data_IF_591820645242
#
_entry.id   IF_591820645242
#
_cell.length_a   1.000
_cell.length_b   1.000
_cell.length_c   1.000
_cell.angle_alpha   90.00
_cell.angle_beta   90.00
_cell.angle_gamma   90.00
#
_symmetry.space_group_name_H-M   'P 1'
#
loop_
_entity.id
_entity.type
_entity.pdbx_description
1 polymer ?
#
# COMPACT_ATOMS: atom_id res chain seq x y z
N UNK A 1 -1.92 -47.14 40.12
CA UNK A 1 -0.73 -46.70 39.44
C UNK A 1 -1.23 -48.46 38.34
N UNK A 2 -1.74 -48.15 37.45
CA UNK A 2 -2.27 -49.22 36.88
C UNK A 2 -1.61 -49.14 35.27
N UNK A 3 -0.34 -49.49 35.19
CA UNK A 3 0.41 -49.66 33.90
C UNK A 3 1.90 -50.29 34.00
N UNK A 4 0.87 -51.68 33.88
CA UNK A 4 2.07 -52.81 33.75
C UNK A 4 1.13 -54.40 33.39
N UNK A 5 0.64 -53.99 32.58
CA UNK A 5 0.22 -55.24 31.69
C UNK A 5 0.96 -55.19 30.61
N UNK A 6 2.08 -56.25 30.30
CA UNK A 6 3.08 -56.48 29.30
C UNK A 6 2.44 -56.79 27.93
N UNK A 7 1.92 -56.41 27.73
CA UNK A 7 1.44 -56.21 25.93
C UNK A 7 2.71 -56.83 25.56
N UNK A 8 2.79 -57.30 23.36
CA UNK A 8 3.58 -57.57 23.07
C UNK A 8 4.39 -55.99 22.45
N UNK A 9 5.90 -55.74 22.69
CA UNK A 9 6.21 -54.92 22.32
C UNK A 9 6.22 -54.82 20.69
N UNK A 10 6.26 -53.60 20.46
CA UNK A 10 6.30 -53.23 18.75
C UNK A 10 7.39 -53.22 18.34
N UNK A 11 7.43 -54.04 17.11
CA UNK A 11 9.38 -54.17 16.97
C UNK A 11 9.11 -52.92 16.07
N UNK A 12 10.52 -52.74 16.49
CA UNK A 12 10.75 -50.98 15.63
C UNK A 12 10.70 -51.59 13.98
N UNK A 13 10.36 -50.83 13.45
CA UNK A 13 10.01 -50.40 11.61
C UNK A 13 11.50 -50.80 10.74
N UNK A 14 12.26 -51.66 10.06
CA UNK A 14 12.88 -51.85 9.33
C UNK A 14 13.86 -50.25 9.16
N UNK A 15 15.25 -49.91 9.46
CA UNK A 15 16.21 -48.75 9.48
C UNK A 15 16.05 -48.39 8.07
N UNK A 16 15.58 -49.49 6.90
CA UNK A 16 15.86 -48.13 5.42
C UNK A 16 14.27 -47.73 5.27
N UNK A 17 13.07 -48.28 5.49
CA UNK A 17 11.59 -47.82 5.61
C UNK A 17 11.07 -46.41 6.86
N UNK A 18 12.25 -46.35 7.78
CA UNK A 18 12.09 -45.16 8.54
C UNK A 18 12.69 -44.38 7.35
N UNK A 19 14.28 -44.13 6.97
CA UNK A 19 14.89 -43.90 6.57
C UNK A 19 14.23 -43.12 5.05
N UNK A 20 13.61 -43.95 4.53
CA UNK A 20 12.82 -43.30 3.02
C UNK A 20 11.64 -42.92 3.55
N UNK A 21 11.18 -43.14 4.28
CA UNK A 21 10.03 -42.71 4.81
C UNK A 21 10.29 -40.71 5.24
N UNK A 22 11.13 -40.78 6.09
CA UNK A 22 11.83 -39.74 6.70
C UNK A 22 11.92 -38.47 5.40
N UNK A 23 12.62 -38.98 4.45
CA UNK A 23 13.56 -38.57 3.05
C UNK A 23 12.09 -37.97 2.24
N UNK A 24 11.49 -39.21 2.11
CA UNK A 24 10.11 -39.02 0.97
C UNK A 24 9.13 -37.65 1.49
N UNK A 25 8.89 -37.67 2.89
CA UNK A 25 8.25 -36.58 3.61
C UNK A 25 9.12 -35.22 3.86
N UNK A 26 10.31 -35.38 3.79
CA UNK A 26 10.74 -33.53 3.75
C UNK A 26 10.63 -33.56 2.44
N UNK A 27 11.28 -34.52 1.29
CA UNK A 27 10.95 -33.59 0.07
C UNK A 27 9.65 -33.15 -0.25
N UNK A 28 8.29 -33.80 0.22
CA UNK A 28 7.24 -33.58 0.37
C UNK A 28 6.97 -32.05 1.05
N UNK A 29 7.35 -31.82 1.78
CA UNK A 29 7.10 -30.30 2.30
C UNK A 29 8.23 -29.27 1.85
N UNK A 30 9.23 -29.82 1.41
CA UNK A 30 9.92 -28.72 0.77
C UNK A 30 9.05 -28.45 -0.36
N UNK A 31 8.95 -29.40 -1.26
CA UNK A 31 7.90 -28.62 -2.78
C UNK A 31 6.55 -27.78 -1.92
N UNK A 32 6.07 -28.81 -1.16
CA UNK A 32 4.96 -28.03 -0.66
C UNK A 32 5.15 -26.35 -0.55
N UNK A 33 6.00 -26.19 0.28
CA UNK A 33 6.90 -24.87 1.12
C UNK A 33 7.29 -23.84 -0.17
N UNK A 34 7.74 -24.80 -1.12
CA UNK A 34 8.13 -24.07 -2.28
C UNK A 34 6.78 -23.43 -3.17
N UNK A 35 5.44 -24.49 -3.58
CA UNK A 35 4.47 -23.80 -4.14
C UNK A 35 4.33 -23.27 -3.45
N UNK A 36 3.75 -23.10 -2.00
CA UNK A 36 2.75 -22.28 -1.45
C UNK A 36 3.68 -20.26 -1.04
N UNK A 37 4.91 -21.12 -1.55
CA UNK A 37 5.44 -19.37 -1.65
C UNK A 37 5.52 -18.49 -3.00
N UNK A 38 5.48 -19.48 -3.95
CA UNK A 38 5.16 -19.15 -5.75
C UNK A 38 3.93 -18.61 -5.32
N UNK A 39 2.69 -19.74 -4.89
CA UNK A 39 1.22 -18.68 -4.68
C UNK A 39 1.09 -17.39 -4.18
N UNK A 40 2.04 -17.74 -3.30
CA UNK A 40 1.98 -16.23 -2.30
C UNK A 40 2.64 -14.34 -2.98
N UNK A 41 3.61 -15.10 -3.83
CA UNK A 41 4.14 -14.25 -4.58
C UNK A 41 3.80 -13.84 -5.96
N UNK A 42 2.69 -14.56 -6.42
CA UNK A 42 1.74 -14.28 -7.58
C UNK A 42 0.44 -13.68 -7.13
N UNK A 43 0.04 -14.13 -5.40
CA UNK A 43 -0.96 -13.51 -5.69
C UNK A 43 -0.80 -11.89 -5.19
N UNK A 44 0.42 -11.43 -4.21
CA UNK A 44 0.72 -10.32 -4.18
C UNK A 44 1.33 -9.63 -5.39
N UNK A 45 2.01 -10.29 -6.85
CA UNK A 45 2.04 -9.32 -8.21
C UNK A 45 0.58 -9.53 -8.86
N UNK A 46 0.02 -10.32 -8.78
CA UNK A 46 -1.58 -10.15 -9.01
C UNK A 46 -2.34 -8.73 -8.26
N UNK A 47 -2.11 -8.64 -7.00
CA UNK A 47 -3.05 -7.35 -6.39
C UNK A 47 -1.65 -6.28 -6.32
N UNK A 48 -1.03 -5.77 -7.07
CA UNK A 48 0.06 -4.56 -7.54
C UNK A 48 -0.55 -4.37 -8.93
N UNK A 49 -0.48 -5.47 -9.42
CA UNK A 49 -1.09 -5.34 -10.86
C UNK A 49 -2.52 -4.50 -10.76
N UNK A 50 -3.39 -5.18 -9.98
CA UNK A 50 -4.94 -4.48 -10.38
C UNK A 50 -5.20 -3.58 -9.17
N UNK A 51 -4.49 -3.74 -7.95
CA UNK A 51 -4.71 -2.32 -7.17
C UNK A 51 -5.13 -1.00 -7.25
N UNK A 52 -5.88 -0.02 -7.27
CA UNK A 52 -5.51 1.26 -7.37
C UNK A 52 -4.48 1.75 -6.88
N UNK A 53 -3.70 2.75 -8.05
CA UNK A 53 -2.40 3.33 -7.47
C UNK A 53 -2.66 4.41 -6.46
N UNK A 54 -3.92 5.00 -6.72
CA UNK A 54 -4.47 6.21 -6.50
C UNK A 54 -6.04 6.58 -5.61
N UNK A 55 -5.89 7.15 -4.59
CA UNK A 55 -7.02 7.43 -3.80
C UNK A 55 -7.65 8.65 -4.96
N UNK A 56 -8.81 8.80 -5.68
CA UNK A 56 -9.38 10.05 -6.20
C UNK A 56 -10.53 10.61 -5.64
N UNK A 57 -10.67 11.22 -4.01
CA UNK A 57 -11.74 11.38 -3.58
C UNK A 57 -13.01 11.87 -4.51
N UNK A 58 -13.89 11.46 -3.81
CA UNK A 58 -15.23 11.55 -4.48
C UNK A 58 -15.41 13.43 -4.13
N UNK A 59 -15.58 14.61 -5.27
CA UNK A 59 -15.65 15.54 -4.83
C UNK A 59 -17.50 15.63 -4.54
N UNK A 60 -17.44 16.30 -3.23
CA UNK A 60 -18.64 15.92 -2.24
C UNK A 60 -19.29 17.18 -3.10
N UNK A 61 -20.59 16.89 -3.06
CA UNK A 61 -22.03 17.72 -3.84
C UNK A 61 -21.72 18.93 -2.35
N UNK A 62 -21.84 20.38 -3.28
CA UNK A 62 -22.01 21.56 -3.06
C UNK A 62 -22.79 21.72 -2.17
N UNK A 63 -22.52 22.13 -0.82
CA UNK A 63 -23.34 22.73 0.03
C UNK A 63 -23.95 23.89 0.06
N UNK A 64 -25.16 24.55 0.08
CA UNK A 64 -25.47 25.80 -0.39
C UNK A 64 -24.86 26.44 1.16
N UNK A 65 -24.03 27.24 1.60
CA UNK A 65 -23.50 27.90 2.17
C UNK A 65 -24.61 29.54 2.09
N UNK A 66 -25.29 29.70 3.28
CA UNK A 66 -25.88 31.02 3.32
C UNK A 66 -24.99 32.24 3.86
N UNK A 67 -25.48 33.26 3.47
CA UNK A 67 -24.68 34.07 4.22
C UNK A 67 -23.35 35.01 3.40
N UNK A 68 -23.42 33.82 2.09
CA UNK A 68 -21.60 35.01 1.43
C UNK A 68 -22.45 35.63 0.25
N UNK A 69 -21.51 36.83 0.28
CA UNK A 69 -21.96 37.51 -0.43
C UNK A 69 -21.84 37.12 -2.07
N UNK A 70 -23.36 37.60 -2.86
CA UNK A 70 -23.16 36.73 -4.08
C UNK A 70 -22.01 36.80 -4.69
N UNK A 71 -21.57 35.76 -5.80
CA UNK A 71 -20.06 35.52 -6.26
C UNK A 71 -20.15 36.36 -7.18
N UNK A 72 -20.08 37.83 -6.83
CA UNK A 72 -19.24 38.69 -7.89
C UNK A 72 -17.99 38.23 -7.55
N UNK A 73 -17.11 37.95 -8.55
CA UNK A 73 -15.59 37.18 -8.82
C UNK A 73 -14.41 38.44 -8.45
N UNK A 74 -13.47 37.98 -8.17
CA UNK A 74 -11.96 39.19 -8.05
C UNK A 74 -13.01 40.48 -8.30
N UNK A 75 -12.73 41.29 -7.31
CA UNK A 75 -13.18 42.58 -7.63
C UNK A 75 -12.26 43.48 -8.35
N UNK A 76 -13.19 44.33 -9.21
CA UNK A 76 -12.89 45.22 -10.52
C UNK A 76 -11.46 46.12 -9.77
N UNK A 77 -10.16 45.20 -10.47
CA UNK A 77 -8.88 46.31 -9.92
C UNK A 77 -9.03 48.32 -10.15
N UNK A 78 -8.97 48.62 -9.17
CA UNK A 78 -8.95 50.07 -9.29
C UNK A 78 -7.34 50.91 -10.06
N UNK A 79 -7.85 51.71 -10.14
CA UNK A 79 -6.40 51.85 -10.67
C UNK A 79 -5.10 52.44 -10.22
N UNK A 80 -5.28 52.47 -8.50
CA UNK A 80 -4.06 52.18 -7.61
C UNK A 80 -3.80 50.72 -7.17
N UNK A 81 -4.29 49.94 -7.95
CA UNK A 81 -4.32 48.50 -7.59
C UNK A 81 -3.48 47.99 -8.54
N UNK A 82 -3.71 48.70 -10.13
CA UNK A 82 -3.06 48.23 -10.99
C UNK A 82 -1.24 48.90 -10.85
N UNK A 83 -1.40 50.08 -10.20
CA UNK A 83 -0.15 50.77 -10.04
C UNK A 83 0.55 49.64 -8.94
N UNK A 84 0.10 49.54 -8.15
CA UNK A 84 0.18 48.39 -7.23
C UNK A 84 1.01 47.13 -7.55
N UNK A 85 0.44 46.48 -8.68
CA UNK A 85 0.81 45.47 -8.98
C UNK A 85 1.67 45.24 -10.25
N UNK A 86 1.96 46.35 -10.56
CA UNK A 86 3.04 46.68 -12.02
C UNK A 86 4.56 47.12 -10.64
N UNK A 87 4.12 47.82 -9.75
CA UNK A 87 5.43 47.81 -8.98
C UNK A 87 5.68 46.60 -8.09
N UNK A 88 5.21 45.96 -7.65
CA UNK A 88 5.17 44.58 -7.28
C UNK A 88 6.06 43.94 -7.84
N UNK A 89 5.71 43.67 -9.09
CA UNK A 89 5.97 43.00 -10.34
C UNK A 89 7.08 43.26 -11.17
N UNK A 90 7.83 44.35 -10.74
CA UNK A 90 8.76 45.00 -11.31
C UNK A 90 10.29 45.13 -10.09
N UNK A 91 9.62 44.50 -8.89
CA UNK A 91 10.24 44.38 -8.17
C UNK A 91 11.04 42.99 -8.58
N UNK A 92 12.27 42.23 -7.42
CA UNK A 92 12.91 41.13 -7.51
C UNK A 92 11.78 40.47 -6.54
N UNK A 93 11.27 39.28 -7.35
CA UNK A 93 11.14 38.02 -6.95
C UNK A 93 11.03 37.64 -5.76
N UNK A 94 11.36 38.60 -4.47
CA UNK A 94 11.98 38.37 -3.26
C UNK A 94 10.55 38.27 -2.18
N UNK A 95 9.71 37.18 -2.27
CA UNK A 95 9.07 36.12 -1.56
C UNK A 95 9.75 35.45 -0.75
N UNK A 96 9.51 34.94 0.16
CA UNK A 96 10.82 33.41 0.53
C UNK A 96 10.63 32.25 -0.46
N UNK A 97 11.15 31.95 -1.07
CA UNK A 97 11.24 30.78 -2.17
C UNK A 97 10.31 29.77 -2.17
N UNK A 98 9.27 30.55 -2.91
CA UNK A 98 7.89 29.69 -3.35
C UNK A 98 8.32 28.31 -3.85
N UNK A 99 8.26 26.85 -2.83
CA UNK A 99 8.62 25.75 -3.46
C UNK A 99 8.23 25.50 -4.33
N UNK A 100 8.72 24.94 -5.61
CA UNK A 100 8.25 24.84 -6.70
C UNK A 100 7.76 23.23 -6.45
N UNK A 101 7.00 22.31 -7.03
CA UNK A 101 6.50 21.55 -6.66
C UNK A 101 7.21 20.92 -7.93
N UNK A 102 8.28 19.65 -7.56
CA UNK A 102 9.01 18.64 -8.14
C UNK A 102 8.64 18.34 -9.49
N UNK A 103 9.26 18.54 -10.48
CA UNK A 103 8.74 17.45 -11.65
C UNK A 103 8.55 15.73 -11.58
N UNK A 104 7.84 15.49 -11.56
CA UNK A 104 7.94 13.47 -12.05
C UNK A 104 8.71 13.10 -12.61
#
# INVERSE_FOLDING_TARGET
VLLADGGPVPQPAPAADVRSTGERRAWFWTRLALTATVVIMSATGMTLATAPTRYVPEVAPGQRVGGVPGHAGPQRLTPRDVALRNMLSAGPAAGPGRLVPLPR
#
